data_IF_371186532108
#
_entry.id   IF_371186532108
#
_cell.length_a   1.000
_cell.length_b   1.000
_cell.length_c   1.000
_cell.angle_alpha   90.00
_cell.angle_beta   90.00
_cell.angle_gamma   90.00
#
_symmetry.space_group_name_H-M   'P 1'
#
loop_
_entity.id
_entity.type
_entity.pdbx_description
1 polymer ?
#
# COMPACT_ATOMS: atom_id res chain seq x y z
N UNK A 1 -36.29 -18.04 -20.95
CA UNK A 1 -36.09 -16.21 -21.03
C UNK A 1 -35.72 -15.89 -19.71
N UNK A 2 -34.63 -15.22 -19.65
CA UNK A 2 -33.73 -14.75 -17.99
C UNK A 2 -33.98 -13.42 -18.30
N UNK A 3 -34.91 -12.94 -17.06
CA UNK A 3 -35.10 -11.75 -16.42
C UNK A 3 -34.00 -11.00 -16.07
N UNK A 4 -33.47 -9.81 -16.26
CA UNK A 4 -32.39 -9.23 -15.85
C UNK A 4 -33.24 -8.08 -14.70
N UNK A 5 -32.98 -8.39 -13.57
CA UNK A 5 -33.16 -7.26 -12.49
C UNK A 5 -32.15 -6.23 -12.63
N UNK A 6 -32.65 -5.49 -13.12
CA UNK A 6 -31.66 -3.73 -13.09
C UNK A 6 -32.03 -3.64 -11.36
N UNK A 7 -31.35 -3.12 -10.69
CA UNK A 7 -31.15 -2.21 -9.27
C UNK A 7 -31.62 -0.69 -9.92
N UNK A 8 -32.87 -0.59 -9.71
CA UNK A 8 -32.99 1.14 -9.42
C UNK A 8 -32.21 1.58 -8.36
N UNK A 9 -31.77 2.20 -8.38
CA UNK A 9 -30.74 3.23 -7.05
C UNK A 9 -32.01 4.10 -6.65
N UNK A 10 -32.20 4.56 -5.64
CA UNK A 10 -33.42 5.17 -5.36
C UNK A 10 -32.80 6.23 -4.04
N UNK A 11 -32.08 7.71 -4.62
CA UNK A 11 -31.74 8.42 -4.37
C UNK A 11 -32.29 9.33 -2.80
N UNK A 12 -32.19 9.00 -1.85
CA UNK A 12 -33.11 9.23 -0.68
C UNK A 12 -32.78 10.73 -0.12
N UNK A 13 -33.49 11.81 -1.21
CA UNK A 13 -33.53 13.14 -0.71
C UNK A 13 -33.94 13.59 0.10
N UNK A 14 -33.15 13.32 1.36
CA UNK A 14 -33.42 14.00 3.11
C UNK A 14 -32.15 14.33 3.18
N UNK A 15 -31.39 15.40 2.80
CA UNK A 15 -30.50 16.17 3.26
C UNK A 15 -31.42 17.67 4.04
N UNK A 16 -32.25 17.10 5.40
CA UNK A 16 -32.88 18.11 6.05
C UNK A 16 -32.12 18.40 7.13
N UNK A 17 -31.79 19.89 7.17
CA UNK A 17 -31.31 20.73 8.37
C UNK A 17 -29.81 20.34 8.89
N UNK A 18 -28.73 21.17 7.93
CA UNK A 18 -27.91 22.12 8.55
C UNK A 18 -28.43 22.98 9.16
N UNK A 19 -28.57 23.61 10.33
CA UNK A 19 -29.19 25.29 11.16
C UNK A 19 -27.59 25.74 11.10
N UNK A 20 -27.43 27.23 10.96
CA UNK A 20 -26.53 27.99 10.47
C UNK A 20 -26.41 28.17 12.13
N UNK A 21 -25.56 27.84 13.04
CA UNK A 21 -25.47 28.25 14.30
C UNK A 21 -24.52 29.41 13.97
N UNK A 22 -25.31 30.62 14.75
CA UNK A 22 -24.92 32.28 14.90
C UNK A 22 -23.35 32.39 14.33
N UNK A 23 -23.29 32.23 13.19
CA UNK A 23 -21.70 32.42 12.60
C UNK A 23 -20.92 34.33 12.98
N UNK A 24 -21.24 34.88 14.10
CA UNK A 24 -20.38 35.53 14.32
C UNK A 24 -18.83 35.34 15.00
N UNK A 25 -17.93 34.41 14.60
CA UNK A 25 -16.91 34.39 14.56
C UNK A 25 -16.31 35.12 13.68
N UNK A 26 -15.88 36.25 13.72
CA UNK A 26 -15.08 37.10 12.24
C UNK A 26 -13.81 36.11 11.32
N UNK A 27 -14.05 35.78 10.51
CA UNK A 27 -12.73 34.95 9.63
C UNK A 27 -11.45 35.06 10.41
N UNK A 28 -10.81 36.65 11.23
CA UNK A 28 -10.05 37.32 11.45
C UNK A 28 -9.94 36.09 13.03
N UNK A 29 -10.32 36.13 13.56
CA UNK A 29 -10.34 35.39 14.75
C UNK A 29 -10.48 33.90 14.74
N UNK A 30 -10.61 33.04 13.96
CA UNK A 30 -9.97 31.94 13.23
C UNK A 30 -8.85 32.04 12.33
N UNK A 31 -8.25 32.96 11.84
CA UNK A 31 -6.96 33.26 11.13
C UNK A 31 -5.39 33.09 12.22
N UNK A 32 -6.84 33.74 12.91
CA UNK A 32 -5.40 33.98 14.72
C UNK A 32 -5.72 33.04 15.99
N UNK A 33 -6.24 32.05 15.59
CA UNK A 33 -5.91 30.63 16.39
C UNK A 33 -5.34 29.70 15.37
N UNK A 34 -5.28 29.54 14.18
CA UNK A 34 -4.42 29.21 13.44
C UNK A 34 -2.98 29.73 13.54
N UNK A 35 -2.37 30.50 13.42
CA UNK A 35 -1.52 31.10 13.91
C UNK A 35 -0.47 30.62 15.08
N UNK A 36 -1.42 30.97 16.03
CA UNK A 36 -0.90 30.07 17.42
C UNK A 36 -0.91 29.11 17.50
N UNK A 37 -1.67 28.01 16.67
CA UNK A 37 -1.43 26.57 16.92
C UNK A 37 -0.09 26.58 16.12
N UNK A 38 0.48 27.29 15.18
CA UNK A 38 1.36 26.79 14.40
C UNK A 38 2.96 27.37 14.76
N UNK A 39 2.77 28.77 15.96
CA UNK A 39 3.87 29.33 16.25
C UNK A 39 4.11 28.88 17.67
N UNK A 40 3.53 27.63 18.33
CA UNK A 40 4.21 26.64 19.40
C UNK A 40 5.44 25.79 18.82
N UNK A 41 6.45 26.38 19.33
CA UNK A 41 7.81 25.38 19.32
C UNK A 41 7.97 24.18 18.18
N UNK A 42 8.53 24.12 17.39
CA UNK A 42 8.06 23.40 16.74
C UNK A 42 9.28 22.16 17.50
N UNK A 43 8.87 21.49 18.48
CA UNK A 43 9.67 20.19 18.94
C UNK A 43 9.48 18.77 18.33
N UNK A 44 10.82 19.02 17.92
CA UNK A 44 11.63 18.41 16.40
C UNK A 44 11.35 17.44 17.46
N UNK A 45 10.03 16.04 16.49
CA UNK A 45 9.61 14.75 17.12
C UNK A 45 11.03 14.45 16.58
N UNK A 46 11.37 13.44 17.54
CA UNK A 46 12.58 12.83 17.00
C UNK A 46 12.88 11.89 16.02
N UNK A 47 13.04 11.97 14.57
CA UNK A 47 12.80 10.90 13.73
C UNK A 47 13.36 10.04 14.09
N UNK A 48 12.90 8.89 14.75
CA UNK A 48 13.30 7.58 15.24
C UNK A 48 13.30 6.77 13.86
N UNK A 49 14.70 6.70 12.98
CA UNK A 49 14.71 5.90 11.96
C UNK A 49 14.50 4.27 12.70
N UNK A 50 13.75 3.67 12.57
CA UNK A 50 13.41 2.75 12.55
C UNK A 50 14.12 1.93 11.37
N UNK A 51 15.16 1.39 11.62
CA UNK A 51 16.39 0.82 10.81
C UNK A 51 15.40 -0.58 10.38
N UNK A 52 14.66 -0.33 9.31
CA UNK A 52 14.09 -1.69 8.37
C UNK A 52 15.07 -2.57 8.30
N UNK A 53 15.11 -4.01 8.54
CA UNK A 53 15.83 -4.32 8.73
C UNK A 53 15.89 -4.82 6.67
N UNK A 54 17.71 -4.38 6.51
CA UNK A 54 17.49 -4.36 4.02
C UNK A 54 17.10 -5.62 4.25
N UNK A 55 15.86 -5.38 2.98
CA UNK A 55 15.39 -6.52 2.81
C UNK A 55 16.21 -6.79 1.64
N UNK A 56 17.57 -7.55 1.89
CA UNK A 56 18.49 -7.62 0.89
C UNK A 56 17.88 -8.73 -0.51
N UNK A 57 17.64 -8.26 -1.33
CA UNK A 57 16.44 -9.33 -2.62
C UNK A 57 17.80 -10.10 -3.31
N UNK A 58 18.03 -10.75 -3.33
CA UNK A 58 18.65 -11.99 -3.95
C UNK A 58 18.87 -11.35 -5.28
N UNK A 59 17.76 -11.07 -6.50
CA UNK A 59 17.68 -10.53 -7.70
C UNK A 59 17.16 -9.01 -7.82
N UNK A 60 17.82 -8.47 -8.42
CA UNK A 60 17.93 -7.08 -9.04
C UNK A 60 16.60 -6.95 -10.24
N UNK A 61 16.11 -5.93 -10.13
CA UNK A 61 15.22 -5.61 -11.80
C UNK A 61 16.30 -6.03 -12.85
N UNK A 62 15.40 -6.62 -13.62
CA UNK A 62 16.58 -6.75 -14.98
C UNK A 62 17.25 -8.08 -14.99
N UNK A 63 17.64 -8.74 -13.86
CA UNK A 63 18.42 -9.73 -13.27
C UNK A 63 18.14 -11.33 -14.44
N UNK A 64 18.18 -12.16 -14.94
CA UNK A 64 18.19 -13.18 -15.56
C UNK A 64 17.77 -14.31 -14.59
N UNK A 65 16.61 -14.72 -14.59
CA UNK A 65 16.45 -15.97 -13.59
C UNK A 65 15.43 -17.09 -14.12
N UNK A 66 15.28 -18.31 -14.05
CA UNK A 66 14.70 -19.17 -14.36
C UNK A 66 13.73 -19.60 -13.25
N UNK A 67 12.33 -19.29 -13.52
CA UNK A 67 11.05 -20.22 -12.36
C UNK A 67 11.38 -21.65 -12.47
N UNK A 68 11.86 -22.42 -13.37
CA UNK A 68 11.54 -23.86 -13.09
C UNK A 68 12.69 -24.06 -13.90
N UNK A 69 13.37 -25.84 -13.29
CA UNK A 69 14.59 -25.87 -14.25
C UNK A 69 13.78 -26.51 -15.78
N UNK A 70 14.80 -26.28 -16.52
CA UNK A 70 14.46 -25.94 -17.94
C UNK A 70 13.92 -24.93 -19.09
N UNK A 71 13.09 -24.14 -18.10
CA UNK A 71 12.29 -22.83 -18.18
C UNK A 71 13.13 -21.96 -19.01
N UNK A 72 12.70 -21.17 -19.98
CA UNK A 72 13.65 -19.95 -20.56
C UNK A 72 14.00 -19.15 -19.34
N UNK A 73 14.83 -18.67 -19.64
CA UNK A 73 15.29 -17.22 -18.59
C UNK A 73 14.62 -15.88 -18.70
N UNK A 74 14.32 -15.45 -17.78
CA UNK A 74 13.60 -14.17 -17.37
C UNK A 74 13.86 -13.32 -17.15
N UNK A 75 13.76 -11.96 -17.22
CA UNK A 75 13.82 -11.09 -16.43
C UNK A 75 12.66 -10.63 -15.01
N UNK A 76 13.64 -10.12 -14.50
CA UNK A 76 13.06 -9.99 -12.86
C UNK A 76 12.41 -8.08 -13.74
N UNK A 77 11.25 -8.14 -14.15
CA UNK A 77 10.19 -6.65 -13.73
C UNK A 77 10.06 -6.02 -12.35
N UNK A 78 9.93 -6.92 -11.67
CA UNK A 78 9.70 -6.23 -10.15
C UNK A 78 9.75 -7.03 -8.92
N UNK A 79 10.19 -6.63 -7.61
CA UNK A 79 10.23 -6.97 -6.51
C UNK A 79 9.68 -6.44 -5.02
N UNK A 80 9.26 -7.19 -4.56
CA UNK A 80 8.50 -6.84 -3.52
C UNK A 80 8.32 -7.75 -1.88
N UNK A 81 7.43 -7.19 -0.68
CA UNK A 81 7.29 -8.28 0.22
C UNK A 81 6.35 -8.56 0.22
N UNK A 82 6.01 -9.88 0.68
CA UNK A 82 4.87 -10.30 1.51
C UNK A 82 4.98 -10.71 2.79
N UNK A 83 3.96 -10.25 3.33
CA UNK A 83 3.73 -11.11 4.99
C UNK A 83 2.95 -12.66 4.62
N UNK A 84 3.59 -13.27 5.49
CA UNK A 84 3.24 -14.67 5.48
C UNK A 84 3.22 -14.80 6.91
N UNK A 85 2.43 -15.79 6.85
CA UNK A 85 2.03 -16.40 8.33
C UNK A 85 2.45 -18.35 8.08
N UNK A 86 3.63 -18.16 9.38
CA UNK A 86 4.07 -19.81 9.30
C UNK A 86 2.50 -20.55 9.91
N UNK A 87 2.84 -21.53 9.50
CA UNK A 87 1.79 -22.64 9.64
C UNK A 87 1.66 -23.10 11.30
N UNK A 88 2.93 -23.16 11.49
CA UNK A 88 3.50 -24.39 12.96
C UNK A 88 3.13 -23.24 14.18
N UNK A 89 3.48 -21.87 13.85
CA UNK A 89 3.99 -20.98 15.39
C UNK A 89 2.85 -20.24 15.04
N UNK A 90 2.62 -19.48 14.07
CA UNK A 90 1.40 -18.36 13.74
C UNK A 90 2.18 -16.96 13.75
N UNK A 91 3.66 -16.90 13.88
CA UNK A 91 3.95 -15.94 13.61
C UNK A 91 4.31 -14.87 11.90
N UNK A 92 4.07 -13.99 11.91
CA UNK A 92 4.51 -13.39 10.49
C UNK A 92 5.51 -13.30 10.37
N UNK A 93 6.01 -13.34 9.14
CA UNK A 93 7.60 -12.93 8.73
C UNK A 93 7.60 -12.59 7.36
N UNK A 94 7.97 -11.46 6.68
CA UNK A 94 8.50 -10.96 5.18
C UNK A 94 8.86 -11.92 4.52
N UNK A 95 8.69 -12.21 3.24
CA UNK A 95 8.95 -12.86 2.11
C UNK A 95 9.18 -12.34 1.00
N UNK A 96 10.53 -12.62 0.48
CA UNK A 96 11.10 -11.89 -0.94
C UNK A 96 10.60 -12.14 -1.97
N UNK A 97 9.34 -11.64 -2.84
CA UNK A 97 8.45 -11.81 -3.92
C UNK A 97 9.08 -11.26 -5.42
N UNK A 98 9.24 -11.43 -6.25
CA UNK A 98 9.47 -11.33 -7.74
C UNK A 98 8.81 -11.51 -9.00
N UNK A 99 8.30 -10.51 -9.95
CA UNK A 99 7.55 -10.43 -11.60
C UNK A 99 8.59 -10.85 -12.53
N UNK A 100 8.26 -11.59 -13.33
CA UNK A 100 8.88 -12.10 -14.40
C UNK A 100 8.73 -11.27 -15.36
N UNK A 101 9.70 -11.40 -16.66
CA UNK A 101 8.85 -10.87 -17.70
C UNK A 101 8.24 -11.83 -18.59
N UNK A 102 7.30 -12.53 -18.33
CA UNK A 102 7.13 -13.85 -18.95
C UNK A 102 5.13 -14.22 -19.28
N UNK A 103 5.12 -12.20 -19.16
CA UNK A 103 3.47 -12.28 -19.17
C UNK A 103 2.44 -12.26 -18.71
N UNK A 104 2.72 -12.83 -17.36
CA UNK A 104 1.95 -13.13 -16.36
C UNK A 104 1.70 -12.12 -15.37
N UNK A 105 0.92 -12.26 -13.93
CA UNK A 105 1.03 -11.95 -13.10
C UNK A 105 1.42 -12.25 -12.08
N UNK A 106 1.46 -13.50 -11.79
CA UNK A 106 2.03 -13.85 -10.85
C UNK A 106 3.06 -13.53 -10.06
N UNK A 107 3.63 -14.06 -8.94
CA UNK A 107 4.72 -13.52 -8.22
C UNK A 107 5.42 -14.84 -7.77
N UNK A 108 6.69 -14.89 -7.87
CA UNK A 108 7.55 -16.13 -8.05
C UNK A 108 8.87 -15.30 -6.45
N UNK A 109 8.73 -16.87 -5.68
CA UNK A 109 9.43 -16.44 -4.13
C UNK A 109 10.78 -16.82 -4.87
N UNK A 110 11.66 -16.39 -3.67
CA UNK A 110 13.77 -16.74 -4.06
C UNK A 110 13.55 -17.60 -4.00
N UNK A 111 13.30 -18.75 -3.72
CA UNK A 111 13.30 -20.41 -3.69
C UNK A 111 12.98 -20.88 -4.88
N UNK A 112 12.05 -20.31 -5.43
CA UNK A 112 11.30 -20.71 -6.53
C UNK A 112 12.20 -20.81 -8.17
N UNK A 113 13.19 -19.60 -7.85
CA UNK A 113 13.88 -18.57 -8.64
C UNK A 113 15.44 -19.00 -8.69
N UNK A 114 16.30 -19.56 -10.18
CA UNK A 114 17.35 -20.25 -9.72
C UNK A 114 17.93 -18.89 -10.50
N UNK A 115 19.27 -18.47 -10.44
CA UNK A 115 19.91 -17.67 -11.67
C UNK A 115 20.30 -18.53 -12.78
N UNK A 116 20.08 -17.75 -13.75
CA UNK A 116 20.20 -18.18 -15.19
C UNK A 116 21.48 -18.29 -15.67
#
# INVERSE_FOLDING_TARGET
>A
MATTKKAHYVADATFADYEPADAEHTLEDRHQEYEEIFSQDEEAIPVVRVLEPASTFAYDLGHRVQPEPNAPARSVIWRGQLKERLPETGLVHRVNVYRLDDGFWDCYREDELQAA
#
